data_IF_812530907501
#
_entry.id   IF_812530907501
#
_cell.length_a   1.000
_cell.length_b   1.000
_cell.length_c   1.000
_cell.angle_alpha   90.00
_cell.angle_beta   90.00
_cell.angle_gamma   90.00
#
_symmetry.space_group_name_H-M   'P 1'
#
loop_
_entity.id
_entity.type
_entity.pdbx_description
1 polymer ?
#
# COMPACT_ATOMS: atom_id res chain seq x y z
N UNK A 1 6.36 11.78 23.55
CA UNK A 1 6.51 12.30 22.42
C UNK A 1 5.25 13.19 22.48
N UNK A 2 5.47 14.84 21.99
CA UNK A 2 4.17 16.09 21.55
C UNK A 2 3.79 15.23 20.05
N UNK A 3 2.65 16.02 19.56
CA UNK A 3 2.18 16.00 18.69
C UNK A 3 2.49 15.79 16.99
N UNK A 4 3.34 16.97 17.19
CA UNK A 4 4.03 17.54 15.92
C UNK A 4 5.49 16.65 15.89
N UNK A 5 6.47 15.91 17.07
CA UNK A 5 7.72 15.30 17.11
C UNK A 5 6.57 13.77 16.20
N UNK A 6 5.57 13.34 16.63
CA UNK A 6 4.71 12.17 16.22
C UNK A 6 4.56 12.30 15.20
N UNK A 7 3.99 13.45 14.70
CA UNK A 7 3.84 13.59 13.13
C UNK A 7 4.93 13.37 12.31
N UNK A 8 6.09 14.22 12.41
CA UNK A 8 7.13 13.86 11.73
C UNK A 8 7.80 12.51 11.52
N UNK A 9 7.89 11.97 13.13
CA UNK A 9 8.71 10.49 13.06
C UNK A 9 7.80 9.63 11.82
N UNK A 10 6.38 9.96 11.62
CA UNK A 10 5.60 8.86 11.12
C UNK A 10 5.85 9.77 9.59
N UNK A 11 6.16 10.80 8.95
CA UNK A 11 6.15 11.10 7.94
C UNK A 11 7.75 10.93 7.53
N UNK A 12 9.03 10.55 8.33
CA UNK A 12 10.27 10.48 7.86
C UNK A 12 10.25 8.96 8.05
N UNK A 13 9.32 7.86 8.43
CA UNK A 13 9.13 6.44 8.11
C UNK A 13 8.54 6.54 6.71
N UNK A 14 7.23 7.46 6.40
CA UNK A 14 6.78 7.38 5.12
C UNK A 14 8.03 7.73 3.83
N UNK A 15 8.63 8.60 3.82
CA UNK A 15 9.85 9.07 3.05
C UNK A 15 10.39 8.20 2.78
N UNK A 16 10.80 7.39 3.59
CA UNK A 16 12.31 6.04 3.49
C UNK A 16 11.18 4.73 2.80
N UNK A 17 9.80 5.23 2.65
CA UNK A 17 9.09 3.74 1.37
C UNK A 17 9.20 3.93 0.04
N UNK A 18 10.75 4.18 -0.19
CA UNK A 18 11.46 4.25 -1.48
C UNK A 18 12.50 2.92 -1.84
N UNK A 19 12.31 2.37 -2.46
CA UNK A 19 12.35 1.24 -2.91
C UNK A 19 13.79 1.12 -4.17
N UNK A 20 14.42 0.59 -4.13
CA UNK A 20 15.84 0.77 -5.68
C UNK A 20 15.04 0.34 -6.60
N UNK A 21 14.24 -1.02 -6.65
CA UNK A 21 13.66 -1.71 -7.86
C UNK A 21 12.53 -1.20 -8.42
N UNK A 22 12.08 0.17 -7.80
CA UNK A 22 10.64 0.72 -8.37
C UNK A 22 10.69 1.22 -9.96
N UNK A 23 11.50 1.77 -10.24
CA UNK A 23 11.88 2.43 -10.97
C UNK A 23 12.38 1.33 -12.21
N UNK A 24 12.70 -0.03 -11.62
CA UNK A 24 12.49 -1.03 -12.74
C UNK A 24 11.04 -1.44 -13.11
N UNK A 25 10.54 -1.32 -12.36
CA UNK A 25 9.05 -1.79 -12.58
C UNK A 25 8.22 -0.65 -13.44
N UNK A 26 8.86 0.89 -13.34
CA UNK A 26 7.97 1.93 -13.69
C UNK A 26 8.08 2.56 -15.07
N UNK A 27 9.63 1.50 -15.54
CA UNK A 27 9.83 1.57 -16.80
C UNK A 27 9.99 0.51 -17.89
N UNK A 28 9.20 -0.41 -17.22
CA UNK A 28 8.93 -2.03 -17.99
C UNK A 28 10.66 -2.45 -17.78
N UNK A 29 11.60 -2.78 -17.26
CA UNK A 29 12.59 -3.25 -17.03
C UNK A 29 12.26 -4.86 -16.75
N UNK A 30 10.90 -4.93 -15.86
CA UNK A 30 11.10 -6.61 -15.45
C UNK A 30 10.53 -7.27 -16.93
N UNK A 31 10.93 -8.15 -16.91
CA UNK A 31 10.57 -9.18 -18.19
C UNK A 31 8.86 -9.15 -17.69
N UNK A 32 8.38 -9.29 -18.73
CA UNK A 32 6.54 -9.62 -18.60
C UNK A 32 6.33 -10.59 -18.46
N UNK A 33 7.11 -12.03 -18.61
CA UNK A 33 6.58 -13.40 -18.40
C UNK A 33 6.90 -13.31 -16.77
N UNK A 34 7.61 -12.28 -16.11
CA UNK A 34 8.20 -12.53 -14.47
C UNK A 34 7.05 -11.41 -13.87
N UNK A 35 6.61 -10.65 -14.44
CA UNK A 35 5.63 -9.70 -13.74
C UNK A 35 4.38 -10.02 -13.23
N UNK A 36 3.71 -11.15 -13.36
CA UNK A 36 3.41 -11.83 -12.44
C UNK A 36 3.47 -12.05 -11.34
N UNK A 37 4.90 -12.48 -10.56
CA UNK A 37 5.50 -12.83 -9.25
C UNK A 37 5.29 -11.05 -8.79
N UNK A 38 5.26 -10.26 -9.33
CA UNK A 38 4.86 -8.78 -8.51
C UNK A 38 3.67 -9.20 -8.05
N UNK A 39 2.48 -9.11 -9.43
CA UNK A 39 0.84 -9.13 -8.69
C UNK A 39 0.91 -10.44 -7.66
N UNK A 40 0.79 -11.07 -7.69
CA UNK A 40 0.59 -12.41 -6.82
C UNK A 40 0.75 -12.17 -5.41
N UNK A 41 2.70 -11.87 -5.48
CA UNK A 41 3.22 -11.62 -4.06
C UNK A 41 2.29 -9.87 -3.86
N UNK A 42 2.09 -9.14 -4.22
CA UNK A 42 0.74 -7.95 -4.21
C UNK A 42 -0.35 -8.06 -3.65
N UNK A 43 -0.77 -9.42 -3.86
CA UNK A 43 -2.47 -10.04 -4.08
C UNK A 43 -2.33 -10.22 -3.06
N UNK A 44 -1.63 -11.22 -2.21
CA UNK A 44 -1.69 -12.07 -1.22
C UNK A 44 -1.55 -12.05 0.05
N UNK A 45 -0.04 -10.52 0.33
CA UNK A 45 0.20 -9.59 0.77
C UNK A 45 -0.80 -8.83 1.46
N UNK A 46 -1.54 -8.10 0.75
CA UNK A 46 -2.28 -7.27 1.15
C UNK A 46 -3.28 -6.81 0.23
N UNK A 47 -3.14 -7.01 -1.24
CA UNK A 47 -4.35 -6.46 -1.79
C UNK A 47 -6.07 -7.08 -1.39
N UNK A 48 -5.89 -8.51 -1.41
CA UNK A 48 -7.36 -9.31 -0.61
C UNK A 48 -7.34 -9.05 -0.02
N UNK A 49 -6.68 -8.77 1.08
CA UNK A 49 -6.87 -8.88 2.36
C UNK A 49 -6.85 -7.35 3.09
N UNK A 50 -6.98 -6.43 2.28
CA UNK A 50 -6.73 -5.17 3.21
C UNK A 50 -8.23 -4.44 3.46
N UNK A 51 -8.94 -4.63 3.03
CA UNK A 51 -10.49 -4.60 3.74
C UNK A 51 -10.54 -5.40 5.46
N UNK A 52 -9.94 -6.40 5.10
CA UNK A 52 -9.78 -7.09 6.82
C UNK A 52 -8.65 -6.65 7.80
N UNK A 53 -7.44 -5.81 7.02
CA UNK A 53 -6.57 -4.95 7.71
C UNK A 53 -7.13 -3.57 8.22
N UNK A 54 -7.85 -3.03 7.68
CA UNK A 54 -8.92 -1.32 8.30
C UNK A 54 -10.27 -2.27 8.99
N UNK A 55 -10.88 -3.33 9.05
CA UNK A 55 -11.42 -3.92 9.95
C UNK A 55 -11.45 -4.30 10.78
N UNK A 56 -9.97 -4.76 11.18
CA UNK A 56 -9.31 -4.67 12.21
C UNK A 56 -8.86 -3.93 12.91
N UNK A 57 -8.46 -2.41 12.58
CA UNK A 57 -8.14 -1.17 12.85
C UNK A 57 -9.59 -0.80 13.69
N UNK A 58 -10.81 -1.19 12.93
CA UNK A 58 -11.93 -0.46 13.06
C UNK A 58 -12.57 -1.52 14.46
N UNK A 59 -12.26 -2.96 14.60
CA UNK A 59 -12.74 -3.80 15.93
C UNK A 59 -12.34 -2.94 17.07
N UNK A 60 -10.81 -2.94 16.97
CA UNK A 60 -10.07 -2.25 18.31
C UNK A 60 -10.21 -1.21 18.56
N UNK A 61 -10.70 0.01 17.49
CA UNK A 61 -11.22 1.54 17.81
C UNK A 61 -12.27 2.15 18.91
N UNK A 62 -11.80 2.22 19.96
CA UNK A 62 -12.88 2.83 21.02
C UNK A 62 -13.30 4.09 20.72
N UNK A 63 -13.13 4.57 19.51
CA UNK A 63 -13.10 6.02 19.82
C UNK A 63 -14.06 5.93 18.51
N UNK A 64 -15.70 6.65 18.69
CA UNK A 64 -16.66 6.29 17.51
C UNK A 64 -16.73 7.41 16.51
N UNK A 65 -16.19 8.21 16.31
CA UNK A 65 -15.68 9.16 15.56
C UNK A 65 -14.62 8.95 14.37
N UNK A 66 -13.32 8.09 14.65
CA UNK A 66 -12.40 7.64 14.38
C UNK A 66 -13.06 6.08 13.55
N UNK A 67 -14.08 5.35 14.02
CA UNK A 67 -15.28 4.44 13.94
C UNK A 67 -15.60 4.74 12.11
N UNK A 68 -16.16 6.02 12.38
CA UNK A 68 -16.69 6.51 11.40
C UNK A 68 -16.14 6.43 10.11
N UNK A 69 -15.10 6.65 9.55
CA UNK A 69 -13.86 6.89 8.91
C UNK A 69 -13.62 5.43 8.46
N UNK A 70 -13.32 5.24 9.42
CA UNK A 70 -12.78 3.42 9.20
C UNK A 70 -13.51 2.43 8.46
N UNK A 71 -15.19 2.88 9.17
CA UNK A 71 -15.79 1.96 8.30
C UNK A 71 -16.31 2.55 6.99
N UNK A 72 -16.01 3.80 6.79
CA UNK A 72 -16.52 4.15 5.12
C UNK A 72 -15.28 3.70 4.47
N UNK A 73 -13.99 3.77 4.65
CA UNK A 73 -12.92 3.12 3.73
C UNK A 73 -13.31 1.64 3.86
N UNK A 74 -13.51 0.77 5.12
CA UNK A 74 -14.05 -0.54 4.87
C UNK A 74 -14.84 -0.68 3.90
N UNK A 75 -16.12 -0.17 3.70
CA UNK A 75 -17.54 -0.08 2.89
C UNK A 75 -16.60 0.03 1.06
N UNK A 76 -15.83 1.28 0.93
CA UNK A 76 -15.41 1.47 -0.45
C UNK A 76 -14.26 0.09 -0.45
N UNK A 77 -13.67 -0.23 0.51
CA UNK A 77 -12.58 -0.99 -0.11
C UNK A 77 -13.53 -2.37 -0.69
N UNK A 78 -14.01 -2.83 0.39
CA UNK A 78 -14.52 -4.25 0.66
C UNK A 78 -16.09 -4.27 -0.50
N UNK A 79 -16.19 -3.06 -0.90
CA UNK A 79 -17.66 -3.28 -1.74
C UNK A 79 -17.81 -2.06 -3.33
N UNK A 80 -16.73 -1.25 -3.13
CA UNK A 80 -16.81 -0.43 -4.02
C UNK A 80 -17.79 0.48 -3.92
N UNK A 81 -18.68 0.80 -3.26
CA UNK A 81 -19.90 1.36 -2.95
C UNK A 81 -20.00 2.96 -3.14
N UNK A 82 -18.96 3.40 -2.79
CA UNK A 82 -19.04 4.95 -2.85
C UNK A 82 -18.25 5.30 -4.52
N UNK A 83 -17.18 5.04 -5.12
CA UNK A 83 -16.48 5.59 -5.82
C UNK A 83 -16.52 4.17 -7.12
N UNK A 84 -15.59 2.93 -6.49
CA UNK A 84 -15.01 1.85 -7.93
C UNK A 84 -16.41 1.13 -8.00
N UNK A 85 -17.39 0.55 -7.76
CA UNK A 85 -18.50 0.74 -8.19
C UNK A 85 -18.20 -1.18 -8.30
N UNK A 86 -17.45 -1.60 -7.40
CA UNK A 86 -16.96 -3.00 -6.96
C UNK A 86 -15.48 -2.90 -5.90
N UNK A 87 -15.35 -4.21 -5.32
CA UNK A 87 -14.99 -4.50 -4.62
C UNK A 87 -12.89 -4.17 -5.05
N UNK A 88 -12.48 -3.33 -4.38
CA UNK A 88 -11.39 -2.89 -4.98
C UNK A 88 -10.17 -4.23 -5.35
N UNK A 89 -10.24 -5.07 -4.48
CA UNK A 89 -9.52 -6.35 -4.48
C UNK A 89 -9.82 -7.04 -5.81
N UNK A 90 -11.12 -6.59 -6.23
CA UNK A 90 -11.72 -7.19 -7.91
C UNK A 90 -10.99 -6.39 -8.53
N UNK A 91 -11.22 -5.15 -8.51
CA UNK A 91 -10.80 -4.46 -9.62
C UNK A 91 -8.93 -4.42 -9.79
N UNK A 92 -8.36 -5.16 -8.62
CA UNK A 92 -6.77 -5.28 -9.25
C UNK A 92 -6.48 -6.63 -10.00
N UNK A 93 -7.61 -7.13 -9.61
CA UNK A 93 -7.70 -8.64 -10.57
C UNK A 93 -7.81 -8.27 -12.19
N UNK A 94 -8.29 -6.94 -12.57
CA UNK A 94 -8.24 -6.31 -13.58
C UNK A 94 -7.34 -6.38 -14.31
N UNK A 95 -6.13 -5.84 -13.74
CA UNK A 95 -4.95 -6.08 -14.25
C UNK A 95 -3.65 -7.11 -15.02
N UNK A 96 -3.99 -8.35 -13.98
CA UNK A 96 -3.41 -9.57 -14.55
C UNK A 96 -4.37 -10.20 -15.62
N UNK A 97 -5.56 -10.19 -15.70
CA UNK A 97 -6.63 -10.53 -16.54
C UNK A 97 -6.77 -9.47 -17.95
N UNK A 98 -6.67 -8.01 -17.72
CA UNK A 98 -5.74 -7.67 -19.03
C UNK A 98 -4.21 -7.67 -19.59
N UNK A 99 -3.70 -8.13 -18.83
CA UNK A 99 -2.16 -8.67 -19.28
C UNK A 99 -2.13 -10.31 -19.71
N UNK A 100 -3.32 -10.91 -19.90
CA UNK A 100 -3.56 -12.15 -20.34
C UNK A 100 -3.16 -13.12 -19.89
N UNK A 101 -2.84 -12.71 -17.90
CA UNK A 101 -2.57 -14.01 -17.25
C UNK A 101 -3.76 -14.75 -16.47
N UNK A 102 -3.31 -15.84 -16.69
CA UNK A 102 -4.06 -17.31 -15.80
C UNK A 102 -4.99 -16.47 -14.51
N UNK A 103 -6.08 -16.43 -13.83
CA UNK A 103 -6.21 -15.56 -13.10
C UNK A 103 -6.91 -16.82 -11.97
N UNK A 104 -6.32 -18.19 -12.03
CA UNK A 104 -6.25 -19.43 -11.56
C UNK A 104 -4.62 -19.44 -10.26
N UNK A 105 -3.86 -18.38 -10.94
CA UNK A 105 -2.64 -18.24 -10.30
C UNK A 105 -3.10 -17.43 -8.76
N UNK A 106 -4.22 -16.51 -9.04
CA UNK A 106 -4.22 -15.62 -7.50
C UNK A 106 -5.37 -16.59 -6.25
N UNK A 107 -5.44 -17.96 -6.70
CA UNK A 107 -6.35 -18.42 -6.01
C UNK A 107 -5.33 -19.01 -5.19
N UNK A 108 -4.41 -19.56 -4.67
CA UNK A 108 -3.40 -19.88 -4.23
C UNK A 108 -1.82 -19.33 -4.02
N UNK A 109 -1.45 -18.26 -4.16
CA UNK A 109 -0.14 -17.53 -4.14
C UNK A 109 0.92 -18.75 -3.36
N UNK A 110 1.49 -19.21 -3.14
CA UNK A 110 2.88 -18.94 -2.90
C UNK A 110 3.54 -17.94 -2.48
N UNK A 111 3.49 -17.41 -0.99
CA UNK A 111 4.52 -16.14 -0.80
C UNK A 111 6.11 -16.81 -0.71
N UNK A 112 6.83 -15.30 -0.82
CA UNK A 112 7.84 -16.08 -0.87
C UNK A 112 8.29 -15.64 0.92
N UNK A 113 9.46 -16.21 1.07
CA UNK A 113 9.74 -16.36 2.58
C UNK A 113 9.64 -14.71 3.14
N UNK A 114 10.13 -13.73 2.50
CA UNK A 114 9.91 -12.13 3.34
C UNK A 114 8.65 -11.61 2.54
N UNK A 115 8.36 -12.04 1.42
CA UNK A 115 6.64 -11.65 1.42
C UNK A 115 5.69 -12.31 2.72
N UNK A 116 6.22 -13.42 2.96
CA UNK A 116 5.33 -14.67 4.44
C UNK A 116 5.31 -13.30 5.36
N UNK A 117 7.03 -13.24 5.85
CA UNK A 117 7.26 -12.23 6.78
C UNK A 117 6.12 -11.38 7.44
N UNK A 118 6.36 -10.42 6.02
CA UNK A 118 5.93 -8.96 5.83
C UNK A 118 4.24 -9.38 6.30
N UNK A 119 3.39 -10.36 5.51
CA UNK A 119 2.02 -10.56 5.91
C UNK A 119 1.96 -11.00 7.43
N UNK A 120 2.31 -11.41 7.88
CA UNK A 120 2.52 -12.48 9.16
C UNK A 120 2.38 -11.03 9.81
N UNK A 121 3.43 -9.87 10.00
CA UNK A 121 3.88 -9.16 10.61
C UNK A 121 2.37 -8.04 10.11
N UNK A 122 1.76 -7.74 9.02
CA UNK A 122 0.73 -7.10 8.88
C UNK A 122 -0.62 -7.66 9.68
N UNK A 123 -0.69 -9.12 9.94
CA UNK A 123 -1.79 -10.05 10.73
C UNK A 123 -1.44 -9.73 11.89
N UNK A 124 -0.29 -9.65 12.32
CA UNK A 124 0.33 -9.06 13.80
C UNK A 124 -0.83 -7.77 14.54
N UNK A 125 -0.07 -7.08 13.69
CA UNK A 125 -0.07 -5.07 13.74
C UNK A 125 -1.98 -5.24 13.68
N UNK A 126 -2.21 -5.59 12.21
CA UNK A 126 -3.66 -4.84 12.04
C UNK A 126 -4.50 -5.57 13.10
N UNK A 127 -4.33 -6.87 13.90
CA UNK A 127 -5.36 -7.79 14.87
C UNK A 127 -5.41 -7.86 16.19
N UNK A 128 -3.70 -7.42 17.12
CA UNK A 128 -3.05 -7.53 18.68
C UNK A 128 -2.45 -6.30 19.17
N UNK A 129 -2.17 -5.32 17.97
CA UNK A 129 -1.22 -4.27 18.41
C UNK A 129 -1.61 -3.21 19.14
N UNK A 130 -3.25 -3.27 19.14
CA UNK A 130 -3.74 -1.56 19.34
C UNK A 130 -4.19 -1.12 18.06
N UNK A 131 -5.17 -0.39 18.18
CA UNK A 131 -6.10 0.49 17.18
C UNK A 131 -5.16 1.39 16.54
N UNK A 132 -4.67 2.42 17.01
CA UNK A 132 -3.46 3.40 16.23
C UNK A 132 -2.40 2.34 15.60
N UNK A 133 -2.12 1.38 16.53
CA UNK A 133 -1.04 0.36 15.79
C UNK A 133 -1.43 0.37 14.44
N UNK A 134 -2.93 -0.62 14.41
CA UNK A 134 -3.60 -1.05 13.24
C UNK A 134 -4.12 -0.10 11.97
N UNK A 135 -4.27 0.88 12.56
CA UNK A 135 -4.64 2.29 11.34
C UNK A 135 -3.79 2.54 11.25
N UNK A 136 -2.52 3.48 11.77
CA UNK A 136 -1.12 3.33 11.20
C UNK A 136 -0.52 2.75 10.01
N UNK A 137 -0.50 1.00 10.24
CA UNK A 137 -0.13 -0.08 9.44
C UNK A 137 -1.28 0.02 8.03
N UNK A 138 -2.29 -0.13 8.38
CA UNK A 138 -3.42 0.04 7.40
C UNK A 138 -3.11 1.14 6.29
N UNK A 139 -4.11 1.99 6.92
CA UNK A 139 -4.29 3.34 6.44
C UNK A 139 -3.17 4.34 6.20
N UNK A 140 -2.27 4.20 7.09
CA UNK A 140 -1.16 5.05 6.83
C UNK A 140 0.09 4.41 5.47
N UNK A 141 0.53 3.43 6.22
CA UNK A 141 1.77 2.64 5.46
C UNK A 141 1.22 1.76 4.40
N UNK A 142 0.20 1.11 4.53
CA UNK A 142 0.11 0.25 3.05
C UNK A 142 -0.93 0.90 2.09
N UNK A 143 -1.32 1.96 2.44
CA UNK A 143 -2.04 2.33 1.23
C UNK A 143 -1.42 3.58 0.71
N UNK A 144 -0.60 4.10 1.34
CA UNK A 144 0.31 5.68 1.30
C UNK A 144 1.32 5.61 0.66
N UNK A 145 1.93 6.49 0.36
CA UNK A 145 3.38 6.37 -0.40
C UNK A 145 3.84 7.23 0.13
N UNK A 146 5.74 7.68 -0.35
CA UNK A 146 6.38 8.68 0.32
C UNK A 146 5.94 9.76 -0.01
N UNK A 147 5.26 10.62 -0.77
CA UNK A 147 4.75 11.44 -0.58
C UNK A 147 3.62 12.31 0.15
N UNK A 148 3.21 11.51 1.63
CA UNK A 148 2.29 11.74 2.50
C UNK A 148 2.36 12.96 2.83
N UNK A 149 3.64 13.39 3.17
CA UNK A 149 3.75 14.93 3.95
C UNK A 149 3.03 16.18 2.84
N UNK A 150 3.00 15.39 1.80
CA UNK A 150 1.65 16.52 0.57
C UNK A 150 0.15 16.35 0.82
N UNK A 151 0.31 15.19 1.81
CA UNK A 151 -1.31 15.54 2.17
C UNK A 151 -1.44 16.70 3.46
N UNK A 152 -0.51 16.49 4.02
CA UNK A 152 -0.50 17.68 4.96
C UNK A 152 -0.07 18.86 5.06
N UNK A 153 1.22 19.04 4.21
CA UNK A 153 1.93 20.11 4.40
C UNK A 153 1.41 20.91 2.39
N UNK A 154 0.61 21.37 2.38
CA UNK A 154 0.42 22.18 1.04
C UNK A 154 1.49 22.85 0.22
N UNK A 155 2.77 23.25 0.88
CA UNK A 155 3.71 23.56 0.86
C UNK A 155 5.25 22.11 -0.16
N UNK A 156 4.53 21.04 0.53
CA UNK A 156 5.35 19.56 0.24
C UNK A 156 4.53 18.85 -1.15
N UNK A 157 5.64 18.58 -2.17
CA UNK A 157 4.79 17.59 -3.43
C UNK A 157 4.07 16.48 -3.03
N UNK A 158 2.67 16.56 -3.65
CA UNK A 158 1.65 15.27 -3.83
C UNK A 158 2.52 14.46 -4.48
N UNK A 159 1.68 13.29 -4.35
CA UNK A 159 1.95 12.14 -5.39
C UNK A 159 1.90 12.31 -6.91
N UNK A 160 2.80 12.48 -7.71
CA UNK A 160 2.32 12.64 -9.34
C UNK A 160 1.11 11.94 -9.50
N UNK A 161 0.89 12.07 -10.58
CA UNK A 161 -0.98 11.70 -11.08
C UNK A 161 -0.72 12.04 -12.72
N UNK A 162 0.41 11.37 -13.50
CA UNK A 162 0.66 11.50 -14.85
C UNK A 162 -0.54 11.25 -15.57
N UNK A 163 -0.95 10.98 -17.53
CA UNK A 163 -2.10 10.67 -17.77
C UNK A 163 -2.11 8.94 -17.92
N UNK A 164 -3.23 8.14 -17.87
CA UNK A 164 -3.52 7.11 -17.56
C UNK A 164 -2.56 6.00 -18.71
N UNK A 165 -2.45 7.07 -19.99
CA UNK A 165 -1.48 6.19 -21.08
C UNK A 165 -0.04 6.11 -20.79
N UNK A 166 0.25 7.14 -19.60
CA UNK A 166 1.77 7.00 -19.25
C UNK A 166 1.67 5.62 -17.63
N UNK A 167 0.78 4.88 -17.41
CA UNK A 167 0.60 3.76 -16.43
C UNK A 167 2.12 3.09 -17.18
N UNK A 168 2.82 2.47 -15.94
CA UNK A 168 3.69 1.35 -16.31
C UNK A 168 3.45 0.08 -16.94
N UNK A 169 1.66 0.07 -16.70
CA UNK A 169 1.05 -1.60 -17.45
C UNK A 169 0.72 -1.39 -18.86
N UNK A 170 0.39 -0.06 -18.87
CA UNK A 170 -0.13 0.38 -20.44
C UNK A 170 0.80 0.71 -21.28
N UNK A 171 1.77 1.46 -21.00
CA UNK A 171 2.75 2.04 -21.81
C UNK A 171 3.78 0.86 -22.03
N UNK A 172 4.23 -0.33 -21.08
CA UNK A 172 5.51 -1.09 -21.32
C UNK A 172 5.34 -2.56 -21.42
N UNK A 173 3.85 -3.12 -21.02
CA UNK A 173 3.25 -4.21 -21.04
C UNK A 173 1.53 -4.01 -21.73
N UNK A 174 1.21 -3.39 -22.64
CA UNK A 174 -0.06 -3.62 -23.02
C UNK A 174 -1.05 -3.50 -22.32
N UNK A 175 -1.52 -3.06 -21.28
CA UNK A 175 -2.48 -3.18 -20.49
C UNK A 175 -3.76 -2.29 -21.23
N UNK A 176 -4.57 -3.01 -21.35
CA UNK A 176 -5.28 -1.74 -22.02
C UNK A 176 -5.75 -0.78 -20.87
N UNK A 177 -6.28 0.28 -21.13
CA UNK A 177 -6.97 1.21 -20.14
C UNK A 177 -8.21 1.77 -19.63
N UNK A 178 -9.41 0.97 -20.19
CA UNK A 178 -9.90 0.74 -19.26
C UNK A 178 -10.14 -0.69 -18.31
N UNK A 179 -9.20 -1.36 -18.52
CA UNK A 179 -8.48 -1.77 -17.29
C UNK A 179 -7.76 -1.07 -16.14
N UNK A 180 -7.93 -0.02 -16.24
CA UNK A 180 -6.92 0.72 -15.32
C UNK A 180 -8.32 1.37 -13.92
N UNK A 181 -8.91 0.51 -13.81
CA UNK A 181 -10.49 0.96 -12.90
C UNK A 181 -10.07 1.27 -11.41
N UNK A 182 -9.45 0.73 -10.74
CA UNK A 182 -8.92 0.40 -9.70
C UNK A 182 -8.18 2.33 -9.31
N UNK A 183 -6.76 2.03 -10.15
CA UNK A 183 -6.24 3.11 -10.13
C UNK A 183 -6.89 4.63 -10.91
N UNK A 184 -8.16 4.87 -10.88
CA UNK A 184 -8.92 5.57 -11.38
C UNK A 184 -9.97 5.99 -10.35
N UNK A 185 -10.30 4.70 -9.35
CA UNK A 185 -11.45 4.94 -8.00
C UNK A 185 -10.38 5.50 -7.14
N UNK A 186 -8.74 5.04 -7.37
CA UNK A 186 -7.96 5.74 -5.89
C UNK A 186 -7.75 7.45 -6.28
N UNK A 187 -7.57 7.74 -7.96
CA UNK A 187 -7.08 9.29 -7.70
C UNK A 187 -8.34 9.88 -7.68
N UNK A 188 -9.49 9.51 -7.41
CA UNK A 188 -11.10 10.40 -7.39
C UNK A 188 -11.23 10.33 -5.27
N UNK A 189 -10.31 9.41 -4.80
CA UNK A 189 -10.77 9.90 -2.92
C UNK A 189 -9.27 10.19 -2.65
N UNK A 190 -8.30 10.13 -3.31
CA UNK A 190 -6.58 9.98 -2.44
C UNK A 190 -6.94 11.26 -1.37
N UNK A 191 -7.26 12.47 -1.93
CA UNK A 191 -6.87 13.41 -0.64
C UNK A 191 -7.76 13.38 0.05
N UNK A 192 -9.36 13.37 0.04
CA UNK A 192 -10.07 13.38 1.51
C UNK A 192 -9.53 11.81 2.61
N UNK A 193 -9.31 10.89 1.66
CA UNK A 193 -9.34 9.86 2.67
C UNK A 193 -7.76 9.87 3.30
N UNK A 194 -6.75 10.16 2.87
CA UNK A 194 -5.63 10.59 3.52
C UNK A 194 -5.57 11.51 4.72
N UNK A 195 -5.90 12.32 4.40
CA UNK A 195 -6.35 13.50 5.03
C UNK A 195 -6.64 12.84 6.54
N UNK A 196 -7.88 11.68 6.32
CA UNK A 196 -8.57 11.48 7.52
C UNK A 196 -7.90 10.40 8.28
N UNK A 197 -7.21 9.36 7.46
CA UNK A 197 -5.90 8.85 8.54
C UNK A 197 -5.26 9.43 9.19
N UNK A 198 -4.72 10.73 8.88
CA UNK A 198 -3.74 10.98 9.47
C UNK A 198 -4.37 12.04 10.81
N UNK A 199 -6.01 12.43 10.46
CA UNK A 199 -6.42 13.29 11.89
C UNK A 199 -6.69 12.33 12.64
N UNK A 200 -7.23 11.25 12.54
CA UNK A 200 -7.61 9.71 13.10
C UNK A 200 -6.59 9.76 14.10
N UNK A 201 -5.14 9.60 14.00
CA UNK A 201 -4.16 9.17 14.51
C UNK A 201 -3.58 10.21 15.93
N UNK A 202 -3.59 11.34 14.64
CA UNK A 202 -3.02 12.88 15.80
C UNK A 202 -3.99 13.45 16.10
N UNK A 203 -5.12 13.62 16.11
CA UNK A 203 -5.91 14.12 17.38
C UNK A 203 -6.94 13.48 18.44
N UNK A 204 -6.65 11.83 17.89
CA UNK A 204 -7.73 10.55 18.82
C UNK A 204 -6.86 9.92 19.16
N UNK A 205 -5.32 8.95 18.74
CA UNK A 205 -4.37 8.76 19.51
C UNK A 205 -3.69 9.12 20.72
N UNK A 206 -3.87 8.02 21.63
CA UNK A 206 -3.49 8.50 23.20
C UNK A 206 -1.77 8.77 23.01
N UNK A 207 -1.49 9.82 23.59
CA UNK A 207 -0.25 10.40 23.50
C UNK A 207 0.66 9.04 24.36
N UNK A 208 0.39 8.27 24.78
CA UNK A 208 1.35 6.96 25.64
C UNK A 208 1.71 6.14 24.19
N UNK A 209 0.80 6.01 23.30
CA UNK A 209 0.90 4.80 22.51
C UNK A 209 1.85 5.26 21.18
N UNK A 210 1.79 6.84 21.51
CA UNK A 210 2.79 7.25 19.94
C UNK A 210 4.06 6.43 19.84
N UNK A 211 5.25 5.63 20.85
CA UNK A 211 6.22 5.37 20.98
C UNK A 211 6.24 4.00 19.91
N UNK A 212 5.12 3.18 20.53
CA UNK A 212 5.10 1.97 20.10
C UNK A 212 4.22 2.33 18.39
N UNK A 213 3.42 3.04 18.35
CA UNK A 213 3.12 3.03 16.77
C UNK A 213 4.13 3.41 15.85
N UNK A 214 5.15 5.10 16.27
CA UNK A 214 6.29 4.99 15.85
C UNK A 214 6.79 3.21 15.17
N UNK A 215 7.03 2.55 16.55
CA UNK A 215 8.32 1.56 16.55
C UNK A 215 6.99 0.38 15.15
N UNK A 216 6.00 0.40 15.59
CA UNK A 216 5.07 -0.65 14.60
C UNK A 216 5.66 -0.16 12.85
N UNK A 217 5.65 1.16 12.54
CA UNK A 217 6.05 1.80 11.28
C UNK A 217 7.10 1.79 11.25
N UNK A 218 8.16 1.58 11.64
CA UNK A 218 9.55 1.55 11.26
C UNK A 218 9.63 0.03 11.01
N UNK A 219 9.14 -1.10 11.90
CA UNK A 219 9.10 -2.59 11.57
C UNK A 219 8.49 -2.52 10.20
N UNK A 220 7.10 -1.83 9.94
CA UNK A 220 6.22 -2.15 8.76
C UNK A 220 7.54 -1.79 7.95
N UNK A 221 8.09 -0.81 7.61
CA UNK A 221 8.55 -0.50 6.60
C UNK A 221 10.16 -1.68 6.07
N UNK A 222 10.98 -1.90 7.76
CA UNK A 222 11.84 -3.22 7.12
C UNK A 222 11.54 -4.25 6.73
N UNK A 223 10.31 -4.97 7.13
CA UNK A 223 9.85 -5.73 6.47
C UNK A 223 9.43 -5.59 4.66
N UNK A 224 8.53 -4.59 4.47
CA UNK A 224 8.40 -3.69 3.58
C UNK A 224 9.39 -3.92 2.33
N UNK A 225 10.90 -3.66 2.88
CA UNK A 225 11.58 -3.41 2.20
C UNK A 225 12.42 -4.79 1.41
N UNK A 226 12.60 -5.74 2.96
CA UNK A 226 13.00 -6.97 2.68
C UNK A 226 11.56 -7.87 1.73
N UNK A 227 10.95 -7.29 1.57
CA UNK A 227 9.63 -8.03 0.75
C UNK A 227 9.85 -7.23 -0.60
N UNK A 228 10.12 -6.14 -1.09
CA UNK A 228 10.25 -5.62 -1.82
C UNK A 228 11.66 -6.03 -2.60
N UNK A 229 12.62 -6.58 -1.69
CA UNK A 229 13.67 -7.16 -2.63
C UNK A 229 13.80 -8.23 -2.98
N UNK A 230 13.14 -9.22 -1.73
CA UNK A 230 12.56 -10.68 -2.73
C UNK A 230 11.81 -10.81 -4.08
N UNK A 231 10.70 -9.52 -3.95
CA UNK A 231 10.27 -9.68 -4.47
C UNK A 231 10.85 -9.03 -6.19
N UNK A 232 11.92 -8.44 -6.08
CA UNK A 232 12.84 -7.72 -7.63
C UNK A 232 13.86 -8.62 -7.71
N UNK A 233 14.46 -9.57 -6.73
CA UNK A 233 14.70 -10.60 -7.56
C UNK A 233 14.21 -11.49 -8.10
N UNK A 234 13.14 -12.22 -7.92
CA UNK A 234 12.51 -12.90 -8.02
C UNK A 234 11.89 -12.55 -9.76
N UNK A 235 11.62 -11.39 -9.78
CA UNK A 235 11.49 -10.46 -11.17
C UNK A 235 12.25 -10.70 -11.87
N UNK A 236 13.08 -10.85 -11.57
CA UNK A 236 14.78 -10.49 -12.08
C UNK A 236 15.46 -9.52 -12.90
N UNK A 237 15.34 -8.66 -11.30
CA UNK A 237 16.12 -7.58 -10.93
C UNK A 237 17.42 -7.67 -10.17
N UNK A 238 18.82 -6.91 -10.60
CA UNK A 238 19.66 -6.78 -9.71
C UNK A 238 19.88 -5.34 -9.66
N UNK A 239 20.03 -5.10 -8.19
CA UNK A 239 21.12 -4.16 -7.76
C UNK A 239 22.49 -3.61 -8.62
N UNK A 240 22.54 -2.44 -9.21
CA UNK A 240 23.58 -2.25 -10.27
C UNK A 240 24.11 -1.64 -9.52
N UNK A 241 25.61 -1.17 -10.07
CA UNK A 241 27.06 -0.64 -9.40
C UNK A 241 26.46 1.00 -8.84
N UNK A 242 25.43 1.91 -9.35
CA UNK A 242 24.98 2.89 -9.00
C UNK A 242 23.78 2.83 -8.43
N UNK A 243 23.69 1.69 -7.56
CA UNK A 243 22.18 1.29 -6.86
C UNK A 243 20.44 1.79 -7.73
N UNK A 244 20.88 1.85 -8.88
CA UNK A 244 19.52 1.73 -10.04
C UNK A 244 19.32 -0.07 -9.80
N UNK A 245 18.18 -0.02 -10.81
CA UNK A 245 17.58 -1.59 -11.22
C UNK A 245 18.15 -1.85 -12.64
N UNK A 246 19.11 -2.87 -12.84
CA UNK A 246 18.96 -3.54 -13.89
C UNK A 246 18.71 -4.91 -14.02
N UNK A 247 18.93 -5.85 -15.07
CA UNK A 247 18.36 -6.92 -15.33
C UNK A 247 19.36 -7.94 -15.12
N UNK A 248 18.99 -8.93 -14.33
CA UNK A 248 20.11 -10.33 -13.83
C UNK A 248 20.46 -10.96 -15.11
#
# INVERSE_FOLDING_TARGET
MDRDAFREALLEVMERKDHWAWPGFTSGLVPAGRLHVHLEQEWEVYVRDFPVMVGGAYVQCPIPAVRRGLAENLYEEETGGLVAGRPHPELFLDYPKGLGMALARFERVELLPAAAAYRAWLDEATRERGWEVAAAVATIFVEGTKHERGELDPSAPKRPAPPLEEHPLVKHYGLPLERLRLTKAHRQVEGEHRAEAWSALLDHGAASARPAVVEAMETTLARWLAYRDAVAEACGLVRGPDGAPSRA
#
